data_IF_202302853063
#
_entry.id   IF_202302853063
#
_cell.length_a   1.000
_cell.length_b   1.000
_cell.length_c   1.000
_cell.angle_alpha   90.00
_cell.angle_beta   90.00
_cell.angle_gamma   90.00
#
_symmetry.space_group_name_H-M   'P 1'
#
loop_
_entity.id
_entity.type
_entity.pdbx_description
1 polymer ?
#
# COMPACT_ATOMS: atom_id res chain seq x y z
N UNK A 1 17.42 -26.62 -2.03
CA UNK A 1 18.60 -27.10 -2.57
C UNK A 1 19.35 -25.31 -2.05
N UNK A 2 20.90 -25.42 -2.05
CA UNK A 2 21.42 -24.01 -1.30
C UNK A 2 21.60 -23.54 -2.77
N UNK A 3 21.55 -22.31 -2.72
CA UNK A 3 22.00 -21.37 -3.84
C UNK A 3 23.29 -20.26 -3.44
N UNK A 4 24.28 -20.21 -4.27
CA UNK A 4 25.20 -19.12 -3.91
C UNK A 4 24.46 -17.97 -4.55
N UNK A 5 24.11 -16.04 -4.36
CA UNK A 5 24.24 -15.17 -5.10
C UNK A 5 25.33 -13.74 -4.94
N UNK A 6 25.85 -13.97 -6.35
CA UNK A 6 26.70 -13.05 -5.98
C UNK A 6 26.50 -11.64 -6.18
N UNK A 7 26.64 -10.17 -4.51
CA UNK A 7 25.81 -8.74 -4.97
C UNK A 7 26.96 -8.24 -4.63
N UNK A 8 26.93 -6.84 -5.66
CA UNK A 8 27.48 -5.70 -5.17
C UNK A 8 27.30 -5.20 -3.98
N UNK A 9 28.75 -4.90 -3.47
CA UNK A 9 28.68 -4.70 -2.00
C UNK A 9 28.08 -3.41 -1.45
N UNK A 10 26.99 -2.35 -2.16
CA UNK A 10 26.39 -1.38 -2.44
C UNK A 10 24.70 -2.01 -1.74
N UNK A 11 24.44 -2.99 -2.76
CA UNK A 11 23.20 -3.71 -2.75
C UNK A 11 22.95 -5.07 -1.41
N UNK A 12 24.97 -5.60 -1.51
CA UNK A 12 24.90 -6.49 -0.11
C UNK A 12 24.15 -5.10 1.44
N UNK A 13 24.61 -4.50 1.17
CA UNK A 13 24.72 -3.18 2.83
C UNK A 13 23.00 -3.19 2.64
N UNK A 14 22.48 -2.67 1.50
CA UNK A 14 21.61 -2.27 1.13
C UNK A 14 20.67 -3.27 2.08
N UNK A 15 20.35 -4.51 1.45
CA UNK A 15 19.45 -5.61 2.34
C UNK A 15 19.64 -5.87 3.23
N UNK A 16 21.13 -5.78 3.72
CA UNK A 16 21.44 -5.78 5.53
C UNK A 16 20.51 -4.99 6.15
N UNK A 17 20.63 -3.03 5.78
CA UNK A 17 20.06 -2.61 6.97
C UNK A 17 18.81 -3.17 6.70
N UNK A 18 17.63 -3.37 5.91
CA UNK A 18 16.69 -3.75 5.33
C UNK A 18 16.22 -4.81 6.06
N UNK A 19 17.01 -5.95 6.51
CA UNK A 19 17.07 -7.20 7.29
C UNK A 19 17.24 -6.86 8.74
N UNK A 20 17.76 -5.78 9.18
CA UNK A 20 18.43 -5.02 10.26
C UNK A 20 16.73 -4.08 11.08
N UNK A 21 15.71 -3.66 9.72
CA UNK A 21 14.89 -2.61 9.86
C UNK A 21 13.61 -3.82 10.30
N UNK A 22 13.45 -4.63 9.78
CA UNK A 22 12.39 -5.95 9.40
C UNK A 22 12.63 -6.74 10.92
N UNK A 23 13.60 -6.76 11.18
CA UNK A 23 13.33 -8.13 12.61
C UNK A 23 13.94 -9.09 11.70
N UNK A 24 14.49 -9.40 10.36
CA UNK A 24 14.71 -10.69 9.97
C UNK A 24 16.02 -10.95 9.44
N UNK A 25 16.15 -12.25 8.72
CA UNK A 25 17.42 -12.94 8.87
C UNK A 25 17.72 -12.24 7.49
N UNK A 26 19.29 -12.55 6.82
CA UNK A 26 19.36 -11.64 6.09
C UNK A 26 19.22 -12.27 4.59
N UNK A 27 19.65 -13.79 4.55
CA UNK A 27 19.20 -14.94 3.66
C UNK A 27 17.54 -14.83 3.46
N UNK A 28 16.71 -14.84 4.55
CA UNK A 28 15.12 -14.73 4.41
C UNK A 28 14.81 -13.66 3.51
N UNK A 29 15.60 -12.52 4.25
CA UNK A 29 15.08 -11.09 3.14
C UNK A 29 15.52 -11.08 1.86
N UNK A 30 16.75 -11.62 1.72
CA UNK A 30 17.11 -11.74 -0.13
C UNK A 30 16.07 -12.91 -0.72
N UNK A 31 16.25 -13.72 0.03
CA UNK A 31 14.60 -14.67 -0.76
C UNK A 31 13.59 -14.00 -1.15
N UNK A 32 13.08 -13.40 0.03
CA UNK A 32 11.38 -12.38 -0.43
C UNK A 32 11.94 -11.29 -1.51
N UNK A 33 13.11 -10.28 -1.44
CA UNK A 33 13.05 -9.32 -2.61
C UNK A 33 13.52 -10.27 -3.83
N UNK A 34 13.69 -11.42 -4.30
CA UNK A 34 13.70 -12.31 -5.23
C UNK A 34 12.73 -12.84 -5.28
N UNK A 35 11.79 -12.66 -4.75
CA UNK A 35 10.31 -13.62 -5.23
C UNK A 35 9.65 -12.51 -5.01
N UNK A 36 9.61 -11.33 -4.79
CA UNK A 36 8.83 -9.96 -5.44
C UNK A 36 9.35 -9.62 -6.55
N UNK A 37 11.05 -9.68 -6.73
CA UNK A 37 11.56 -9.15 -8.37
C UNK A 37 10.89 -10.24 -9.54
N UNK A 38 10.75 -11.56 -9.18
CA UNK A 38 10.01 -12.45 -9.94
C UNK A 38 8.56 -12.25 -10.24
N UNK A 39 7.72 -12.04 -9.52
CA UNK A 39 6.33 -11.94 -8.93
C UNK A 39 5.89 -10.55 -10.04
N UNK A 40 7.41 -9.44 -9.95
CA UNK A 40 6.89 -8.31 -10.76
C UNK A 40 7.29 -8.48 -12.58
N UNK A 41 7.97 -9.71 -12.76
CA UNK A 41 8.31 -9.79 -14.71
C UNK A 41 7.26 -11.22 -15.03
N UNK A 42 6.14 -11.51 -14.17
CA UNK A 42 5.23 -11.60 -14.64
C UNK A 42 4.02 -10.33 -15.17
N UNK A 43 3.96 -10.54 -16.28
CA UNK A 43 2.79 -9.30 -16.82
C UNK A 43 1.44 -9.84 -15.88
N UNK A 44 1.48 -8.78 -14.78
CA UNK A 44 0.44 -8.87 -13.97
C UNK A 44 -0.97 -8.86 -14.93
N UNK A 45 -1.77 -9.49 -14.72
CA UNK A 45 -3.10 -9.73 -15.28
C UNK A 45 -3.84 -7.95 -14.72
N UNK A 46 -4.57 -7.70 -15.31
CA UNK A 46 -4.90 -6.07 -15.52
C UNK A 46 -5.21 -5.70 -14.57
N UNK A 47 -4.59 -5.65 -13.39
CA UNK A 47 -5.26 -4.97 -12.28
C UNK A 47 -5.72 -3.65 -12.65
N UNK A 48 -6.69 -3.76 -12.88
CA UNK A 48 -7.22 -1.98 -12.56
C UNK A 48 -6.51 -0.99 -12.31
N UNK A 49 -5.81 -0.34 -13.12
CA UNK A 49 -4.90 0.55 -12.86
C UNK A 49 -4.63 1.56 -11.61
N UNK A 50 -4.07 0.54 -11.01
CA UNK A 50 -4.12 1.68 -9.35
C UNK A 50 -3.50 2.90 -9.82
N UNK A 51 -4.34 4.01 -10.29
CA UNK A 51 -3.40 5.16 -10.21
C UNK A 51 -3.14 5.72 -8.97
N UNK A 52 -1.36 5.68 -8.90
CA UNK A 52 -0.55 5.93 -8.03
C UNK A 52 -0.99 6.78 -7.14
N UNK A 53 -1.67 7.09 -5.67
CA UNK A 53 -2.18 8.63 -5.81
C UNK A 53 -1.26 9.37 -5.57
N UNK A 54 -1.29 10.47 -6.19
CA UNK A 54 -0.58 11.59 -6.43
C UNK A 54 -0.15 12.69 -4.76
N UNK A 55 0.78 11.53 -4.22
CA UNK A 55 0.91 12.35 -3.08
C UNK A 55 1.90 13.95 -3.26
N UNK A 56 1.34 15.07 -2.83
CA UNK A 56 2.29 16.53 -3.40
C UNK A 56 2.41 17.17 -2.06
N UNK A 57 3.30 18.53 -1.48
CA UNK A 57 3.36 18.81 -0.14
C UNK A 57 1.82 20.01 -0.87
N UNK A 58 1.05 20.41 0.17
CA UNK A 58 0.13 21.71 0.62
C UNK A 58 1.27 22.16 0.44
N UNK A 59 0.93 23.66 0.01
CA UNK A 59 2.33 25.07 0.02
C UNK A 59 2.06 26.03 1.04
N UNK A 60 0.53 25.34 2.25
CA UNK A 60 0.40 26.69 3.00
C UNK A 60 1.17 25.67 4.38
N UNK A 61 0.50 24.63 4.46
CA UNK A 61 1.01 23.64 6.00
C UNK A 61 1.88 22.49 5.79
N UNK A 62 2.76 22.81 4.61
CA UNK A 62 3.51 21.60 4.33
C UNK A 62 3.44 20.17 4.66
N UNK A 63 2.15 19.74 4.67
CA UNK A 63 1.63 18.54 5.06
C UNK A 63 1.36 18.07 3.49
N UNK A 64 1.55 16.21 3.36
CA UNK A 64 1.70 15.53 2.85
C UNK A 64 -0.16 15.98 2.21
N UNK A 65 -0.35 15.94 1.13
CA UNK A 65 -1.42 16.76 0.39
C UNK A 65 -2.00 15.14 -0.81
N UNK A 66 -2.03 14.39 -0.37
CA UNK A 66 -2.71 12.60 -1.06
C UNK A 66 -4.15 13.23 -1.84
N UNK A 67 -3.40 13.21 -3.10
CA UNK A 67 -4.37 13.30 -4.44
C UNK A 67 -5.11 12.34 -5.06
N UNK A 68 -6.81 12.16 -5.28
CA UNK A 68 -7.32 11.16 -5.92
C UNK A 68 -7.52 11.07 -7.17
N UNK A 69 -7.29 9.85 -8.23
CA UNK A 69 -7.52 10.34 -9.63
C UNK A 69 -8.82 10.70 -10.11
N UNK A 70 -8.72 11.64 -10.88
CA UNK A 70 -9.06 12.15 -11.47
C UNK A 70 -11.10 12.05 -12.31
N UNK A 71 -11.04 10.73 -12.27
CA UNK A 71 -12.17 9.86 -12.13
C UNK A 71 -12.75 9.14 -10.79
N UNK A 72 -11.89 9.83 -9.93
CA UNK A 72 -12.73 9.04 -8.86
C UNK A 72 -14.17 9.26 -8.05
N UNK A 73 -14.67 8.18 -7.83
CA UNK A 73 -16.18 8.05 -7.59
C UNK A 73 -16.65 9.37 -6.84
N UNK A 74 -16.35 9.89 -5.65
CA UNK A 74 -16.50 11.07 -4.95
C UNK A 74 -16.31 11.93 -5.88
N UNK A 75 -15.85 12.26 -6.72
CA UNK A 75 -16.30 13.44 -7.69
C UNK A 75 -17.22 13.38 -8.57
N UNK A 76 -18.06 12.97 -8.54
CA UNK A 76 -19.65 12.36 -8.79
C UNK A 76 -20.39 12.26 -7.69
N UNK A 77 -20.01 12.30 -6.47
CA UNK A 77 -21.24 12.25 -5.65
C UNK A 77 -21.73 13.68 -5.13
N UNK A 78 -22.95 13.83 -5.10
CA UNK A 78 -23.54 14.92 -4.14
C UNK A 78 -23.20 15.09 -2.62
N UNK A 79 -23.21 16.09 -2.02
CA UNK A 79 -23.05 16.19 -0.91
C UNK A 79 -23.53 15.30 -0.05
N UNK A 80 -25.00 15.07 -0.75
CA UNK A 80 -25.78 14.57 0.24
C UNK A 80 -25.47 12.78 -0.01
N UNK A 81 -24.96 12.32 -0.76
CA UNK A 81 -24.22 11.00 -1.15
C UNK A 81 -23.09 10.86 -0.12
N UNK A 82 -22.42 11.80 -0.11
CA UNK A 82 -21.12 11.97 0.35
C UNK A 82 -21.33 11.88 2.00
N UNK A 83 -22.52 12.52 2.27
CA UNK A 83 -22.67 12.58 4.13
C UNK A 83 -23.08 11.18 4.22
N UNK A 84 -23.79 10.60 3.75
CA UNK A 84 -24.69 9.23 3.87
C UNK A 84 -23.60 8.28 3.56
N UNK A 85 -22.13 7.97 2.87
CA UNK A 85 -21.02 7.38 3.03
C UNK A 85 -20.27 7.64 4.31
N UNK A 86 -19.96 8.72 4.44
CA UNK A 86 -19.56 9.07 5.99
C UNK A 86 -20.29 8.60 6.56
N UNK A 87 -21.50 8.35 7.17
CA UNK A 87 -22.53 8.51 8.14
C UNK A 87 -22.35 6.73 8.11
N UNK A 88 -22.64 5.82 6.78
CA UNK A 88 -22.62 4.49 6.96
C UNK A 88 -21.22 3.94 7.30
N UNK A 89 -19.88 4.54 6.40
CA UNK A 89 -19.27 4.28 7.05
C UNK A 89 -18.45 4.34 8.66
N UNK A 90 -19.01 5.38 9.52
CA UNK A 90 -19.26 5.41 10.66
C UNK A 90 -19.70 4.63 11.57
N UNK A 91 -21.24 4.14 11.12
CA UNK A 91 -21.78 3.20 11.61
C UNK A 91 -21.37 1.91 11.62
N UNK A 92 -20.64 1.21 10.73
CA UNK A 92 -19.95 0.08 10.09
C UNK A 92 -18.80 0.07 11.51
N UNK A 93 -18.15 0.72 11.31
CA UNK A 93 -16.82 1.16 12.44
C UNK A 93 -17.37 0.57 13.70
N UNK A 94 -18.52 1.43 14.26
CA UNK A 94 -18.87 1.31 15.68
C UNK A 94 -19.70 -0.08 16.10
N UNK A 95 -20.41 -0.86 14.53
CA UNK A 95 -20.75 -1.77 14.47
C UNK A 95 -19.62 -2.63 15.53
N UNK A 96 -18.40 -2.32 14.22
CA UNK A 96 -17.23 -3.65 14.34
C UNK A 96 -16.88 -3.57 15.98
N UNK A 97 -16.24 -2.31 16.46
CA UNK A 97 -15.87 -2.25 17.75
C UNK A 97 -17.00 -2.55 18.55
N UNK A 98 -18.33 -2.67 18.57
CA UNK A 98 -18.99 -3.67 19.50
C UNK A 98 -19.22 -5.29 19.42
N UNK A 99 -18.11 -5.73 18.30
CA UNK A 99 -18.61 -7.13 17.87
C UNK A 99 -19.72 -7.67 17.49
N UNK A 100 -20.43 -6.34 16.60
CA UNK A 100 -21.96 -6.87 15.91
C UNK A 100 -21.38 -6.76 14.39
N UNK A 101 -21.81 -7.51 14.13
CA UNK A 101 -21.10 -8.10 12.33
C UNK A 101 -22.18 -6.97 11.52
N UNK A 102 -21.06 -5.95 10.92
CA UNK A 102 -21.45 -4.85 10.39
C UNK A 102 -22.50 -4.89 8.93
N UNK A 103 -22.57 -6.68 8.49
CA UNK A 103 -23.34 -7.48 7.26
C UNK A 103 -23.61 -8.80 7.27
N UNK A 104 -24.80 -9.03 7.29
CA UNK A 104 -24.50 -10.90 7.16
C UNK A 104 -23.37 -11.09 5.65
#
# INVERSE_FOLDING_TARGET
>A
MTTTLDLPGDLARAVQRRAEQEGRDLAAEVVELVRKGLAVSEPALPQIMAVSPIITKDSKTGLPLIRGGADAPLSRMTTEDLQALIENSQLEEDLERLGIPARP
#
